data_IF_343262620326
#
_entry.id   IF_343262620326
#
_cell.length_a   1.000
_cell.length_b   1.000
_cell.length_c   1.000
_cell.angle_alpha   90.00
_cell.angle_beta   90.00
_cell.angle_gamma   90.00
#
_symmetry.space_group_name_H-M   'P 1'
#
loop_
_entity.id
_entity.type
_entity.pdbx_description
1 polymer ?
#
# COMPACT_ATOMS: atom_id res chain seq x y z
N UNK A 1 -36.95 11.70 -11.99
CA UNK A 1 -35.81 11.29 -12.72
C UNK A 1 -36.10 11.22 -13.90
N UNK A 2 -36.13 12.01 -14.73
CA UNK A 2 -36.36 11.91 -16.79
C UNK A 2 -35.10 11.19 -16.95
N UNK A 3 -34.45 11.02 -17.86
CA UNK A 3 -33.89 10.10 -18.76
C UNK A 3 -32.78 11.10 -18.80
N UNK A 4 -32.78 13.02 -19.62
CA UNK A 4 -32.10 13.37 -19.34
C UNK A 4 -31.26 14.01 -17.66
N UNK A 5 -32.29 13.75 -16.57
CA UNK A 5 -31.60 14.17 -15.57
C UNK A 5 -30.70 13.02 -15.13
N UNK A 6 -31.05 11.76 -15.51
CA UNK A 6 -29.70 11.10 -15.31
C UNK A 6 -28.92 10.98 -16.24
N UNK A 7 -29.02 11.77 -17.32
CA UNK A 7 -27.80 11.40 -18.24
C UNK A 7 -26.84 12.51 -17.64
N UNK A 8 -27.55 13.63 -17.20
CA UNK A 8 -26.73 14.88 -17.01
C UNK A 8 -25.99 14.66 -15.50
N UNK A 9 -26.79 13.38 -14.75
CA UNK A 9 -25.99 13.00 -13.39
C UNK A 9 -24.97 11.91 -13.39
N UNK A 10 -24.73 10.95 -14.50
CA UNK A 10 -24.00 10.24 -14.66
C UNK A 10 -22.82 10.83 -16.01
N UNK A 11 -22.85 12.12 -16.24
CA UNK A 11 -21.93 12.81 -16.94
C UNK A 11 -20.86 13.54 -15.76
N UNK A 12 -21.76 14.52 -14.54
CA UNK A 12 -21.49 14.98 -13.67
C UNK A 12 -20.37 13.82 -12.68
N UNK A 13 -21.11 12.60 -12.57
CA UNK A 13 -20.05 11.59 -12.15
C UNK A 13 -18.93 10.84 -12.95
N UNK A 14 -19.28 10.87 -13.78
CA UNK A 14 -18.04 10.42 -14.91
C UNK A 14 -16.82 11.65 -14.74
N UNK A 15 -16.96 12.93 -14.85
CA UNK A 15 -15.86 13.98 -14.65
C UNK A 15 -15.37 13.84 -12.76
N UNK A 16 -16.36 13.36 -11.82
CA UNK A 16 -15.49 13.15 -10.68
C UNK A 16 -14.74 11.59 -10.57
N UNK A 17 -15.30 10.74 -11.40
CA UNK A 17 -14.49 9.57 -11.20
C UNK A 17 -13.11 9.04 -11.04
N UNK A 18 -12.05 9.89 -11.45
CA UNK A 18 -10.70 9.84 -11.80
C UNK A 18 -10.31 10.50 -10.27
N UNK A 19 -10.67 11.71 -9.86
CA UNK A 19 -10.36 11.84 -8.42
C UNK A 19 -10.49 11.66 -7.31
N UNK A 20 -11.95 10.84 -7.35
CA UNK A 20 -12.58 9.71 -6.12
C UNK A 20 -11.51 8.41 -6.43
N UNK A 21 -11.66 7.88 -7.06
CA UNK A 21 -10.47 6.94 -7.13
C UNK A 21 -8.61 7.39 -7.29
N UNK A 22 -8.21 8.30 -6.99
CA UNK A 22 -6.79 8.55 -6.79
C UNK A 22 -6.69 8.83 -5.50
N UNK A 23 -7.97 9.25 -4.78
CA UNK A 23 -7.84 9.47 -3.55
C UNK A 23 -8.45 8.02 -2.27
N UNK A 24 -8.57 7.37 -3.08
CA UNK A 24 -9.21 6.04 -2.41
C UNK A 24 -7.90 5.31 -3.03
N UNK A 25 -6.96 4.95 -4.14
CA UNK A 25 -5.80 4.78 -3.79
C UNK A 25 -4.86 5.47 -2.77
N UNK A 26 -4.74 6.51 -3.21
CA UNK A 26 -3.65 7.17 -2.33
C UNK A 26 -3.92 6.68 -0.57
N UNK A 27 -4.93 6.92 -0.17
CA UNK A 27 -5.40 6.61 1.27
C UNK A 27 -5.33 5.37 1.83
N UNK A 28 -5.34 4.01 0.49
CA UNK A 28 -5.19 2.57 1.02
C UNK A 28 -3.72 2.68 1.17
N UNK A 29 -2.63 3.18 0.37
CA UNK A 29 -1.65 3.57 0.26
C UNK A 29 -1.00 3.56 1.38
N UNK A 30 -1.57 5.37 2.34
CA UNK A 30 -1.46 5.42 3.92
C UNK A 30 -1.46 4.53 4.72
N UNK A 31 -2.50 3.65 4.70
CA UNK A 31 -2.79 2.36 5.60
C UNK A 31 -2.09 1.46 5.52
N UNK A 32 -2.03 0.81 3.89
CA UNK A 32 -0.95 -0.40 4.08
C UNK A 32 0.36 0.31 4.10
N UNK A 33 0.94 1.39 4.51
CA UNK A 33 2.58 1.64 4.83
C UNK A 33 2.55 1.49 6.33
N UNK A 34 1.17 1.89 6.72
CA UNK A 34 0.76 2.04 8.22
C UNK A 34 0.81 0.64 9.04
N UNK A 35 0.24 -0.07 7.99
CA UNK A 35 0.10 -1.85 8.50
C UNK A 35 1.56 -2.45 8.58
N UNK A 36 2.29 -2.08 7.19
CA UNK A 36 3.91 -2.72 7.26
C UNK A 36 4.40 -2.10 8.17
N UNK A 37 4.73 -0.86 8.69
CA UNK A 37 5.45 -0.55 9.65
C UNK A 37 5.09 -0.72 11.40
N UNK A 38 3.56 -0.85 11.08
CA UNK A 38 3.39 -1.90 12.19
C UNK A 38 3.82 -3.27 12.47
N UNK A 39 3.50 -3.89 11.50
CA UNK A 39 4.18 -5.27 11.38
C UNK A 39 5.35 -5.08 11.61
N UNK A 40 6.54 -3.87 11.36
CA UNK A 40 7.88 -4.11 11.03
C UNK A 40 8.46 -3.34 12.70
N UNK A 41 7.20 -3.74 13.76
CA UNK A 41 7.76 -3.44 14.90
C UNK A 41 7.90 -4.04 16.17
N UNK A 42 8.03 -5.62 15.76
CA UNK A 42 8.44 -6.45 16.60
C UNK A 42 7.97 -7.52 15.82
N UNK A 43 7.77 -8.86 16.82
CA UNK A 43 7.72 -10.34 16.47
C UNK A 43 6.37 -10.28 15.84
N UNK A 44 6.14 -10.86 15.09
CA UNK A 44 6.89 -11.94 14.05
C UNK A 44 7.67 -11.16 13.11
N UNK A 45 7.62 -10.12 12.99
CA UNK A 45 8.17 -9.06 12.14
C UNK A 45 9.56 -8.81 12.51
N UNK A 46 10.56 -7.93 12.04
CA UNK A 46 11.66 -7.51 12.27
C UNK A 46 11.80 -6.72 13.90
N UNK A 47 12.45 -6.42 14.81
CA UNK A 47 12.17 -5.90 16.36
C UNK A 47 12.95 -4.47 15.63
N UNK A 48 12.55 -3.00 16.34
CA UNK A 48 12.87 -2.25 16.04
C UNK A 48 14.39 -1.71 16.87
N UNK A 49 15.29 -1.58 16.35
CA UNK A 49 16.15 -0.77 16.86
C UNK A 49 16.60 0.50 17.18
N UNK A 50 16.47 1.23 15.74
CA UNK A 50 16.78 2.12 15.69
C UNK A 50 15.62 3.57 15.06
N UNK A 51 14.24 2.51 14.45
CA UNK A 51 13.49 2.91 13.73
C UNK A 51 13.73 3.45 12.35
N UNK A 52 14.99 3.34 11.74
CA UNK A 52 15.30 3.67 10.36
C UNK A 52 14.52 2.87 9.47
N UNK A 53 14.79 1.53 9.62
CA UNK A 53 13.75 1.11 9.04
C UNK A 53 12.68 0.98 8.45
N UNK A 54 12.13 0.88 9.76
CA UNK A 54 10.25 1.50 9.89
C UNK A 54 10.18 2.52 9.21
N UNK A 55 11.14 3.58 8.99
CA UNK A 55 10.45 5.46 8.88
C UNK A 55 11.06 4.91 6.81
N UNK A 56 12.10 4.29 6.47
CA UNK A 56 11.89 3.96 5.63
C UNK A 56 11.35 3.61 4.51
N UNK A 57 10.22 2.84 5.15
CA UNK A 57 8.91 2.80 4.54
C UNK A 57 7.74 4.00 3.38
N UNK A 58 7.99 3.60 2.42
CA UNK A 58 6.95 5.17 1.60
C UNK A 58 5.74 4.64 1.16
N UNK A 59 4.63 4.85 0.77
CA UNK A 59 3.39 4.76 -0.18
C UNK A 59 3.82 6.00 -1.29
N UNK A 60 4.18 6.03 -2.64
CA UNK A 60 3.87 6.82 -3.61
C UNK A 60 3.00 6.47 -4.56
N UNK A 61 1.74 7.24 -4.58
CA UNK A 61 0.60 7.24 -5.42
C UNK A 61 1.09 7.80 -6.82
N UNK A 62 0.30 7.33 -7.75
CA UNK A 62 0.52 8.35 -9.07
C UNK A 62 -0.88 8.00 -9.78
N UNK A 63 -1.18 8.88 -10.81
CA UNK A 63 -2.49 8.97 -11.82
C UNK A 63 -2.00 7.83 -12.99
N UNK A 64 -3.16 7.29 -12.97
CA UNK A 64 -2.75 6.35 -14.96
C UNK A 64 -3.91 7.14 -15.66
N UNK A 65 -4.11 6.63 -16.90
CA UNK A 65 -5.07 6.78 -17.87
C UNK A 65 -6.20 6.14 -16.80
N UNK A 66 -7.66 6.88 -16.34
CA UNK A 66 -8.36 6.14 -16.38
C UNK A 66 -8.17 5.45 -15.01
N UNK A 67 -7.74 5.63 -13.88
CA UNK A 67 -7.16 5.28 -12.60
C UNK A 67 -5.92 5.68 -11.66
N UNK A 68 -5.50 5.05 -10.89
CA UNK A 68 -4.23 5.22 -9.98
C UNK A 68 -3.77 3.92 -9.67
N UNK A 69 -2.55 4.45 -9.30
CA UNK A 69 -1.74 2.83 -8.77
C UNK A 69 -0.82 3.78 -7.74
N UNK A 70 -0.63 2.96 -6.31
CA UNK A 70 0.28 3.17 -5.20
C UNK A 70 1.20 2.22 -5.27
N UNK A 71 2.55 2.34 -5.03
CA UNK A 71 3.52 1.91 -4.68
C UNK A 71 4.28 2.17 -3.17
N UNK A 72 3.78 0.93 -2.71
CA UNK A 72 4.62 0.84 -1.25
C UNK A 72 6.03 0.45 -1.59
N UNK A 73 6.97 0.70 -0.88
CA UNK A 73 8.56 0.23 -0.60
C UNK A 73 9.16 0.37 0.26
N UNK A 74 10.49 0.27 0.41
CA UNK A 74 11.87 0.74 1.18
C UNK A 74 12.77 0.41 -0.06
N UNK A 75 13.56 1.99 0.59
CA UNK A 75 14.96 1.78 0.20
C UNK A 75 16.14 1.08 0.64
N UNK A 76 15.69 0.68 2.06
CA UNK A 76 16.67 -0.02 2.89
C UNK A 76 17.20 -1.31 2.47
N UNK A 77 17.94 -1.43 1.90
CA UNK A 77 18.51 -2.35 1.33
C UNK A 77 18.76 -3.88 1.68
N UNK A 78 18.27 -3.81 3.41
CA UNK A 78 18.26 -5.06 4.54
C UNK A 78 16.55 -5.31 4.30
N UNK A 79 15.56 -4.64 3.25
CA UNK A 79 14.36 -4.92 3.51
C UNK A 79 14.36 -6.45 2.96
N UNK A 80 14.76 -7.14 1.90
CA UNK A 80 14.25 -8.52 1.27
C UNK A 80 14.76 -9.62 2.12
N UNK A 81 15.97 -9.39 3.14
CA UNK A 81 16.43 -10.34 3.77
C UNK A 81 15.85 -10.03 5.04
N UNK A 82 15.17 -8.93 5.64
CA UNK A 82 14.27 -9.05 6.90
C UNK A 82 13.13 -9.86 6.50
N UNK A 83 12.56 -9.62 5.04
CA UNK A 83 11.61 -10.32 4.85
C UNK A 83 11.37 -11.78 5.04
N UNK A 84 12.55 -12.23 3.66
CA UNK A 84 12.64 -13.65 3.20
C UNK A 84 13.62 -14.10 4.32
N UNK A 85 14.33 -13.63 5.02
CA UNK A 85 15.45 -14.06 5.76
C UNK A 85 16.56 -14.55 5.13
N UNK A 86 17.80 -14.67 5.20
CA UNK A 86 19.05 -14.53 4.63
C UNK A 86 20.02 -15.86 5.66
N UNK A 87 20.57 -16.86 4.73
CA UNK A 87 21.41 -17.83 5.33
C UNK A 87 22.48 -18.14 4.05
N UNK A 88 23.52 -17.85 4.84
CA UNK A 88 24.53 -17.98 4.17
C UNK A 88 25.59 -16.90 3.67
N UNK A 89 27.14 -16.30 3.13
CA UNK A 89 27.46 -15.55 3.01
C UNK A 89 27.10 -14.57 2.25
N UNK A 90 27.73 -13.19 2.29
CA UNK A 90 26.95 -11.64 1.63
C UNK A 90 28.35 -11.22 0.82
N UNK A 91 28.11 -10.66 0.09
CA UNK A 91 29.24 -9.53 -1.00
C UNK A 91 30.62 -9.57 -0.01
N UNK A 92 30.24 -9.04 1.52
CA UNK A 92 31.49 -8.77 2.14
C UNK A 92 31.90 -10.09 3.30
N UNK A 93 31.83 -11.22 2.61
CA UNK A 93 32.43 -12.10 3.53
C UNK A 93 31.87 -12.32 4.54
N UNK A 94 30.97 -11.94 4.93
CA UNK A 94 29.42 -12.67 6.08
C UNK A 94 29.44 -12.88 6.17
N UNK A 95 29.09 -14.20 7.27
CA UNK A 95 28.27 -15.26 7.61
C UNK A 95 26.89 -14.57 8.20
N UNK A 96 26.04 -15.25 7.86
CA UNK A 96 24.80 -14.93 8.59
C UNK A 96 23.61 -16.52 7.99
N UNK A 97 22.80 -16.63 9.49
CA UNK A 97 21.88 -17.08 9.76
C UNK A 97 20.56 -16.68 10.48
N UNK A 98 20.23 -15.75 9.36
CA UNK A 98 18.81 -15.12 9.48
C UNK A 98 17.82 -15.37 9.57
N UNK A 99 16.63 -15.73 10.62
CA UNK A 99 15.28 -16.24 9.51
C UNK A 99 14.88 -15.24 9.13
N UNK A 100 13.68 -15.49 8.72
CA UNK A 100 12.27 -14.35 7.71
C UNK A 100 11.64 -13.83 8.89
N UNK A 101 11.68 -12.66 8.74
CA UNK A 101 10.97 -11.84 9.72
C UNK A 101 9.69 -10.96 8.94
N UNK A 102 8.83 -12.05 8.23
CA UNK A 102 7.83 -11.57 7.27
C UNK A 102 6.91 -10.49 8.28
N UNK A 103 6.71 -9.07 7.26
CA UNK A 103 5.62 -7.62 8.05
C UNK A 103 5.14 -7.52 6.28
N UNK A 104 5.71 -7.71 5.10
CA UNK A 104 4.85 -7.06 3.91
C UNK A 104 4.20 -8.13 3.70
N UNK A 105 4.64 -9.19 3.51
CA UNK A 105 3.28 -10.53 3.27
C UNK A 105 2.29 -10.46 4.30
N UNK A 106 2.05 -10.46 5.01
CA UNK A 106 1.38 -10.35 6.42
C UNK A 106 0.39 -8.98 6.41
N UNK A 107 0.61 -7.93 5.09
CA UNK A 107 -0.28 -6.97 4.91
C UNK A 107 -1.05 -7.07 4.11
N UNK A 108 -0.51 -8.14 3.32
CA UNK A 108 -1.47 -8.00 1.72
C UNK A 108 -2.62 -8.06 1.44
N UNK A 109 -3.36 -8.74 2.06
CA UNK A 109 -5.11 -9.35 2.52
C UNK A 109 -5.76 -7.87 3.57
N UNK A 110 -4.51 -7.82 4.09
CA UNK A 110 -5.47 -5.87 4.49
C UNK A 110 -4.85 -5.14 3.94
N UNK A 111 -4.10 -4.41 2.83
CA UNK A 111 -4.40 -3.17 1.68
C UNK A 111 -5.23 -4.23 0.69
N UNK A 112 -5.61 -5.26 0.14
CA UNK A 112 -6.43 -5.69 -0.56
C UNK A 112 -7.81 -6.14 -0.70
N UNK A 113 -8.13 -6.04 0.82
CA UNK A 113 -9.74 -5.65 1.73
C UNK A 113 -9.85 -4.11 1.78
N UNK A 114 -9.18 -3.62 2.01
CA UNK A 114 -9.03 -1.92 2.02
C UNK A 114 -9.12 -0.99 1.08
N UNK A 115 -8.36 -1.26 0.15
CA UNK A 115 -8.14 -1.31 -1.41
C UNK A 115 -9.85 -1.55 -2.20
N UNK A 116 -9.94 -2.57 -1.84
CA UNK A 116 -11.88 -2.79 -2.30
C UNK A 116 -13.04 -2.08 -1.68
N UNK A 117 -12.89 -2.49 -0.74
CA UNK A 117 -13.39 -1.66 0.63
C UNK A 117 -13.47 0.71 0.19
N UNK A 118 -12.50 0.86 -0.53
CA UNK A 118 -12.14 2.16 -0.41
C UNK A 118 -12.95 2.65 -2.33
N UNK A 119 -12.17 1.78 -3.18
CA UNK A 119 -12.85 1.45 -4.48
C UNK A 119 -14.40 1.52 -4.00
N UNK A 120 -15.32 0.71 -3.60
CA UNK A 120 -16.62 0.90 -3.52
C UNK A 120 -17.26 2.02 -3.07
N UNK A 121 -16.93 2.98 -2.18
CA UNK A 121 -17.15 4.21 -1.30
C UNK A 121 -16.80 4.93 -2.82
N UNK A 122 -15.55 5.14 -3.54
CA UNK A 122 -15.11 6.12 -4.33
C UNK A 122 -16.47 6.10 -5.46
N UNK A 123 -16.97 4.95 -5.96
CA UNK A 123 -17.88 4.97 -6.81
C UNK A 123 -19.21 5.48 -6.19
N UNK A 124 -19.49 5.30 -4.76
CA UNK A 124 -20.44 5.65 -4.19
C UNK A 124 -20.66 7.03 -3.96
N UNK A 125 -19.27 7.45 -3.65
CA UNK A 125 -19.36 9.78 -3.21
C UNK A 125 -19.75 9.99 -4.84
N UNK A 126 -19.55 9.12 -6.04
CA UNK A 126 -19.55 10.00 -7.20
C UNK A 126 -20.74 9.96 -7.62
N UNK A 127 -21.35 8.68 -7.54
CA UNK A 127 -23.01 8.90 -7.80
C UNK A 127 -24.04 9.21 -7.06
N UNK A 128 -23.78 10.19 -5.73
CA UNK A 128 -24.52 10.41 -4.60
C UNK A 128 -24.37 11.93 -5.05
#
# INVERSE_FOLDING_TARGET
MTPDEMADRLDRAAARVPDAIYKAVDHTGVLGQARIRGNASGRPGPNVITGAYRRSWVSVPRRIPYGAQCTLGTTAPQSRRLEWGFTGIDSLGRHYDQPPFPHVGPAIDFITMTLHAQMRFAVAEVLA
#
